data_IF_386346567912
#
_entry.id   IF_386346567912
#
_cell.length_a   1.000
_cell.length_b   1.000
_cell.length_c   1.000
_cell.angle_alpha   90.00
_cell.angle_beta   90.00
_cell.angle_gamma   90.00
#
_symmetry.space_group_name_H-M   'P 1'
#
loop_
_entity.id
_entity.type
_entity.pdbx_description
1 polymer ?
#
# COMPACT_ATOMS: atom_id res chain seq x y z
N UNK A 1 5.31 -11.13 10.99
CA UNK A 1 3.72 -11.38 11.49
C UNK A 1 3.15 -9.87 12.20
N UNK A 2 3.59 -8.79 12.87
CA UNK A 2 3.22 -7.64 13.55
C UNK A 2 2.52 -7.13 12.26
N UNK A 3 3.19 -7.25 11.22
CA UNK A 3 2.78 -5.99 10.21
C UNK A 3 1.47 -6.71 9.59
N UNK A 4 0.96 -7.92 9.75
CA UNK A 4 -0.45 -8.24 9.19
C UNK A 4 -1.28 -8.26 10.00
N UNK A 5 -1.14 -8.45 11.14
CA UNK A 5 -1.84 -8.16 12.29
C UNK A 5 -2.13 -6.54 12.55
N UNK A 6 -1.05 -5.62 12.34
CA UNK A 6 -1.14 -4.09 12.24
C UNK A 6 -2.20 -3.63 10.64
N UNK A 7 -1.97 -4.64 9.18
CA UNK A 7 -2.99 -4.34 8.56
C UNK A 7 -3.87 -4.61 8.61
N UNK A 8 -4.31 -5.66 9.17
CA UNK A 8 -5.72 -6.86 8.98
C UNK A 8 -6.83 -5.54 10.60
N UNK A 9 -5.62 -5.23 11.69
CA UNK A 9 -6.48 -4.12 12.36
C UNK A 9 -6.77 -2.99 12.30
N UNK A 10 -6.14 -2.32 10.91
CA UNK A 10 -6.53 -0.70 10.77
C UNK A 10 -6.74 -0.87 9.29
N UNK A 11 -8.53 -0.72 9.34
CA UNK A 11 -8.92 -0.26 7.85
C UNK A 11 -9.21 1.11 7.70
N UNK A 12 -8.68 1.99 6.66
CA UNK A 12 -8.89 2.92 7.03
C UNK A 12 -8.47 3.23 5.29
N UNK A 13 -9.03 4.67 4.53
CA UNK A 13 -9.23 4.72 3.24
C UNK A 13 -7.66 5.29 2.70
N UNK A 14 -6.80 5.57 3.61
CA UNK A 14 -5.24 5.94 3.15
C UNK A 14 -4.62 4.84 3.68
N UNK A 15 -4.74 3.55 3.96
CA UNK A 15 -4.14 2.13 4.41
C UNK A 15 -4.19 1.22 3.35
N UNK A 16 -3.45 0.80 3.04
CA UNK A 16 -4.11 -0.23 1.70
C UNK A 16 -4.74 -1.26 2.58
N UNK A 17 -5.74 -1.76 2.20
CA UNK A 17 -6.50 -2.71 2.55
C UNK A 17 -6.11 -4.26 2.59
N UNK A 18 -5.56 -4.96 3.28
CA UNK A 18 -5.61 -6.32 4.13
C UNK A 18 -6.80 -7.23 3.59
N UNK A 19 -7.02 -8.36 2.61
CA UNK A 19 -7.92 -9.37 2.37
C UNK A 19 -7.29 -10.59 2.95
N UNK A 20 -6.17 -10.99 3.11
CA UNK A 20 -5.75 -12.56 3.17
C UNK A 20 -4.45 -12.50 3.19
N UNK A 21 -4.13 -13.85 3.92
CA UNK A 21 -2.74 -14.66 3.74
C UNK A 21 -2.42 -16.13 3.72
N UNK A 22 -1.90 -16.71 2.97
CA UNK A 22 -1.61 -17.70 2.86
C UNK A 22 -0.14 -18.35 3.00
N UNK A 23 0.22 -19.41 3.24
CA UNK A 23 1.46 -20.08 3.41
C UNK A 23 1.39 -21.20 2.42
N UNK A 24 2.41 -20.43 1.35
CA UNK A 24 2.52 -21.76 0.63
C UNK A 24 3.99 -22.05 0.22
N UNK A 25 4.44 -23.49 0.60
CA UNK A 25 5.44 -23.78 1.20
C UNK A 25 6.33 -23.28 2.14
N UNK A 26 7.59 -22.64 1.86
CA UNK A 26 7.59 -21.79 2.87
C UNK A 26 8.03 -20.43 2.47
N UNK A 27 7.25 -20.21 1.76
CA UNK A 27 6.56 -18.36 1.23
C UNK A 27 5.21 -17.70 2.56
N UNK A 28 5.27 -16.71 2.46
CA UNK A 28 4.21 -16.18 2.68
C UNK A 28 3.95 -15.44 1.89
N UNK A 29 2.42 -15.51 1.56
CA UNK A 29 1.79 -14.71 0.40
C UNK A 29 0.83 -13.75 0.83
N UNK A 30 0.95 -12.72 0.79
CA UNK A 30 0.08 -11.81 1.17
C UNK A 30 -1.23 -11.30 0.08
N UNK A 31 -2.31 -10.50 0.33
CA UNK A 31 -3.62 -10.38 -0.68
C UNK A 31 -4.12 -9.47 -0.11
N UNK A 32 -4.35 -8.53 -1.00
CA UNK A 32 -4.25 -6.71 -0.80
C UNK A 32 -4.91 -6.25 -1.78
N UNK A 33 -5.74 -5.16 -1.23
CA UNK A 33 -5.92 -4.27 -2.87
C UNK A 33 -5.31 -3.67 -4.01
N UNK A 34 -5.55 -3.97 -5.38
CA UNK A 34 -4.33 -3.19 -6.00
C UNK A 34 -4.09 -1.65 -6.06
N UNK A 35 -3.35 -0.84 -5.94
CA UNK A 35 -3.35 0.55 -6.05
C UNK A 35 -2.52 0.84 -7.68
N UNK A 36 -3.87 1.20 -8.43
CA UNK A 36 -3.41 1.40 -10.24
C UNK A 36 -2.32 2.88 -10.10
N UNK A 37 -2.21 3.63 -9.49
CA UNK A 37 -1.24 4.94 -9.56
C UNK A 37 -0.26 4.68 -9.27
N UNK A 38 0.57 3.58 -8.76
CA UNK A 38 1.74 3.28 -8.29
C UNK A 38 2.20 3.47 -7.24
N UNK A 39 3.68 3.93 -7.33
CA UNK A 39 4.57 4.36 -6.04
C UNK A 39 4.56 5.77 -5.92
N UNK A 40 4.84 6.42 -5.14
CA UNK A 40 4.89 8.06 -4.64
C UNK A 40 6.52 8.14 -5.65
N UNK A 41 6.89 7.29 -5.22
CA UNK A 41 8.71 7.60 -6.16
C UNK A 41 8.59 7.35 -7.42
N UNK A 42 8.17 6.86 -8.16
CA UNK A 42 7.54 7.12 -9.37
C UNK A 42 6.92 8.15 -10.02
N UNK A 43 5.95 8.71 -9.65
CA UNK A 43 5.36 10.22 -9.55
C UNK A 43 6.31 11.12 -9.42
N UNK A 44 7.46 11.16 -8.49
CA UNK A 44 8.19 12.28 -8.11
C UNK A 44 9.63 11.90 -8.98
N UNK A 45 9.75 10.84 -10.13
CA UNK A 45 10.26 10.80 -10.74
C UNK A 45 9.92 11.63 -12.00
N UNK A 46 8.69 11.15 -12.52
CA UNK A 46 8.47 11.46 -13.59
C UNK A 46 7.89 12.92 -13.76
N UNK A 47 7.48 13.66 -12.46
CA UNK A 47 6.91 14.61 -12.85
C UNK A 47 7.49 15.70 -11.37
N UNK A 48 7.36 17.31 -11.92
CA UNK A 48 7.51 18.21 -10.62
C UNK A 48 6.16 18.25 -9.90
N UNK A 49 5.84 17.59 -8.77
CA UNK A 49 4.64 17.77 -7.70
C UNK A 49 4.18 19.25 -7.56
N UNK A 50 3.61 20.12 -7.86
CA UNK A 50 2.93 21.50 -7.67
C UNK A 50 3.08 21.50 -5.98
N UNK A 51 3.03 22.17 -5.07
CA UNK A 51 3.05 22.67 -3.89
C UNK A 51 1.15 21.86 -3.14
N UNK A 52 0.16 22.39 -4.47
CA UNK A 52 -0.98 21.96 -4.03
C UNK A 52 -0.98 20.72 -3.99
N UNK A 53 -0.87 19.87 -5.13
CA UNK A 53 -0.90 18.47 -5.18
C UNK A 53 -0.03 17.79 -4.25
N UNK A 54 1.20 18.45 -3.34
CA UNK A 54 2.24 18.03 -1.87
C UNK A 54 0.97 18.24 -1.34
N UNK A 55 0.47 18.98 -1.00
CA UNK A 55 -0.52 19.14 0.29
C UNK A 55 -1.84 18.25 0.41
N UNK A 56 -2.11 17.77 -0.85
CA UNK A 56 -3.36 17.01 -1.04
C UNK A 56 -3.01 15.20 -0.82
N UNK A 57 -1.69 15.11 -0.57
CA UNK A 57 -1.17 13.76 0.23
C UNK A 57 -0.68 13.92 1.42
#
# INVERSE_FOLDING_TARGET
LNEILIMRRNRNHNIVNYLDSYVVGQELWLVMDYLDGGSLGDVLRGSLMDEGETAAI
#
